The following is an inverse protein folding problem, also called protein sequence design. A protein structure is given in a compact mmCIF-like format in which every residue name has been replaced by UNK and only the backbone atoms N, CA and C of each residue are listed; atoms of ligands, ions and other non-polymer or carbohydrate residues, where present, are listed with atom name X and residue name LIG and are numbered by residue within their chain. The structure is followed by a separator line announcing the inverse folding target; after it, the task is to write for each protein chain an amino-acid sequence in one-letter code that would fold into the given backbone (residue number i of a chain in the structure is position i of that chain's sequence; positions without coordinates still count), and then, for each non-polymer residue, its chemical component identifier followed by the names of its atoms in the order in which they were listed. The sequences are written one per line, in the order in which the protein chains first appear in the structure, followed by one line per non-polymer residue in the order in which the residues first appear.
data_IF_771002881269
#
_entry.id   IF_771002881269
#
_cell.length_a   1.000
_cell.length_b   1.000
_cell.length_c   1.000
_cell.angle_alpha   90.00
_cell.angle_beta   90.00
_cell.angle_gamma   90.00
#
_symmetry.space_group_name_H-M   'P 1'
#
loop_
_entity.id
_entity.type
_entity.pdbx_description
1 polymer ?
#
# COMPACT_ATOMS: atom_id res chain seq x y z
N UNK A 1 -13.06 21.49 -22.09
CA UNK A 1 -12.43 20.65 -21.10
C UNK A 1 -12.70 19.53 -22.29
N UNK A 2 -11.25 18.89 -22.73
CA UNK A 2 -11.55 18.32 -24.23
C UNK A 2 -12.17 16.69 -23.89
N UNK A 3 -12.90 16.05 -24.38
CA UNK A 3 -13.42 14.45 -24.33
C UNK A 3 -12.15 13.61 -23.85
N UNK A 4 -10.90 14.13 -24.30
CA UNK A 4 -9.70 12.93 -24.30
C UNK A 4 -9.13 13.28 -22.38
N UNK A 5 -9.48 14.50 -22.03
CA UNK A 5 -9.30 14.66 -20.40
C UNK A 5 -10.52 13.69 -19.39
N UNK A 6 -11.79 13.58 -20.22
CA UNK A 6 -12.42 13.04 -19.29
C UNK A 6 -12.06 11.44 -19.30
N UNK A 7 -11.42 11.08 -20.18
CA UNK A 7 -10.79 9.44 -20.14
C UNK A 7 -9.85 9.04 -18.60
N UNK A 8 -9.09 10.39 -18.44
CA UNK A 8 -7.80 10.16 -17.40
C UNK A 8 -8.98 10.23 -16.28
N UNK A 9 -9.63 10.20 -16.02
CA UNK A 9 -9.83 11.24 -14.43
C UNK A 9 -10.93 9.95 -13.60
N UNK A 10 -10.58 9.18 -12.91
CA UNK A 10 -11.05 8.38 -12.09
C UNK A 10 -12.41 8.66 -12.10
N UNK A 11 -13.78 7.94 -12.00
CA UNK A 11 -14.96 8.13 -11.50
C UNK A 11 -15.17 8.79 -9.85
N UNK A 12 -16.51 9.14 -9.94
CA UNK A 12 -16.50 9.50 -8.32
C UNK A 12 -16.62 8.31 -7.72
N UNK A 13 -17.04 7.40 -7.80
CA UNK A 13 -17.38 5.73 -7.24
C UNK A 13 -15.95 5.45 -7.05
N UNK A 14 -14.89 5.34 -7.70
CA UNK A 14 -13.44 4.88 -7.57
C UNK A 14 -12.88 5.17 -6.71
N UNK A 15 -12.99 7.24 -6.45
CA UNK A 15 -12.39 8.33 -5.85
C UNK A 15 -13.02 8.05 -4.81
N UNK A 16 -13.83 7.83 -4.34
CA UNK A 16 -14.30 7.42 -3.17
C UNK A 16 -14.42 6.47 -2.43
N UNK A 17 -14.46 5.10 -2.57
CA UNK A 17 -14.01 4.35 -2.76
C UNK A 17 -12.73 3.74 -2.59
N UNK A 18 -11.40 4.18 -3.20
CA UNK A 18 -10.02 4.45 -3.22
C UNK A 18 -9.87 5.47 -1.65
N UNK A 19 -10.41 6.47 -1.76
CA UNK A 19 -10.09 7.28 -0.15
C UNK A 19 -10.65 6.49 1.11
N UNK A 20 -11.37 5.87 0.64
CA UNK A 20 -12.05 4.67 2.02
C UNK A 20 -10.77 3.80 1.91
N UNK A 21 -10.29 3.32 1.40
CA UNK A 21 -9.39 2.25 1.61
C UNK A 21 -8.43 2.92 1.94
N UNK A 22 -7.52 3.71 0.89
CA UNK A 22 -6.66 4.76 1.84
C UNK A 22 -6.67 5.40 3.08
N UNK A 23 -7.86 5.53 3.57
CA UNK A 23 -7.89 6.02 4.70
C UNK A 23 -7.58 4.63 5.63
N UNK A 24 -8.15 3.75 5.51
CA UNK A 24 -8.84 2.27 6.21
C UNK A 24 -7.32 1.81 6.20
N UNK A 25 -6.56 1.86 5.31
CA UNK A 25 -4.75 1.35 5.22
C UNK A 25 -4.16 1.81 6.10
N UNK A 26 -4.02 3.21 5.99
CA UNK A 26 -2.88 4.21 6.91
C UNK A 26 -3.68 4.15 8.20
N UNK A 27 -5.17 3.79 8.57
CA UNK A 27 -5.05 3.78 9.85
C UNK A 27 -4.76 2.60 10.83
N UNK A 28 -4.79 1.18 9.96
CA UNK A 28 -4.66 -0.14 10.23
C UNK A 28 -2.91 0.31 10.64
N UNK A 29 -2.09 0.91 9.06
CA UNK A 29 -1.02 0.30 9.67
C UNK A 29 -0.60 1.77 10.35
N UNK A 30 -1.17 2.49 10.88
CA UNK A 30 -0.77 3.24 12.18
C UNK A 30 -0.98 2.66 13.73
N UNK A 31 -2.02 2.11 13.36
CA UNK A 31 -2.51 1.47 14.87
C UNK A 31 -1.24 0.18 15.09
N UNK A 32 -0.59 -0.72 13.76
CA UNK A 32 0.28 -1.51 13.81
C UNK A 32 1.81 -0.85 14.50
N UNK A 33 1.88 0.63 13.72
CA UNK A 33 3.31 1.02 14.26
C UNK A 33 3.13 1.33 15.46
N UNK A 34 1.97 1.64 15.55
CA UNK A 34 2.15 2.58 17.49
C UNK A 34 1.95 0.99 18.33
N UNK A 35 1.56 -0.29 17.98
CA UNK A 35 2.01 -1.37 18.71
C UNK A 35 3.01 -1.62 18.72
N UNK A 36 4.14 -1.84 17.57
CA UNK A 36 5.14 -2.42 17.38
C UNK A 36 6.21 -1.31 17.90
N UNK A 37 5.51 -0.41 18.69
CA UNK A 37 6.52 0.60 19.52
C UNK A 37 7.18 1.98 18.76
N UNK A 38 6.64 2.56 17.52
CA UNK A 38 7.17 3.41 16.70
C UNK A 38 6.76 4.68 17.18
N UNK A 39 8.18 5.69 17.40
CA UNK A 39 7.94 7.09 18.16
C UNK A 39 7.88 7.98 16.67
N UNK A 40 7.03 9.05 16.75
CA UNK A 40 6.03 9.40 15.77
C UNK A 40 6.57 11.18 15.82
N UNK A 41 5.95 11.28 17.41
CA UNK A 41 6.35 12.64 17.79
C UNK A 41 7.30 13.76 17.65
N UNK A 42 8.61 12.89 17.06
CA UNK A 42 9.93 14.22 15.92
C UNK A 42 10.35 13.37 14.70
N UNK A 43 9.14 13.04 14.35
CA UNK A 43 9.40 12.03 12.90
C UNK A 43 9.22 12.75 11.54
N UNK A 44 10.45 13.93 10.66
CA UNK A 44 10.55 14.41 9.97
C UNK A 44 9.67 13.44 8.54
N UNK A 45 9.64 12.47 8.55
CA UNK A 45 9.06 11.63 7.40
C UNK A 45 7.65 10.92 7.85
N UNK A 46 7.16 11.71 8.79
CA UNK A 46 5.57 11.57 8.95
C UNK A 46 4.48 11.61 7.79
N UNK A 47 4.53 12.60 7.44
CA UNK A 47 3.83 13.36 6.31
C UNK A 47 4.35 12.45 5.02
N UNK A 48 5.68 11.69 4.80
CA UNK A 48 5.84 10.57 4.08
C UNK A 48 5.48 9.65 4.10
N UNK A 49 5.40 8.76 5.13
CA UNK A 49 4.92 7.62 5.66
C UNK A 49 3.11 7.65 5.62
N UNK A 50 2.58 8.55 6.00
CA UNK A 50 1.43 8.93 5.82
C UNK A 50 1.14 8.99 4.50
N UNK A 51 1.14 9.86 3.37
CA UNK A 51 1.07 9.95 2.31
C UNK A 51 1.25 8.67 1.57
N UNK A 52 2.40 8.15 1.76
CA UNK A 52 2.67 6.37 1.50
C UNK A 52 0.99 5.06 1.89
N UNK A 53 1.20 5.37 3.50
CA UNK A 53 -0.12 4.77 3.39
C UNK A 53 -1.58 4.81 2.79
N UNK A 54 -1.79 6.45 2.72
CA UNK A 54 -3.24 6.24 1.83
C UNK A 54 -2.86 6.32 0.37
N UNK A 55 -1.40 5.97 0.07
CA UNK A 55 -1.84 5.88 -1.54
C UNK A 55 -1.99 4.38 -2.09
N UNK A 56 -0.89 3.86 -0.98
CA UNK A 56 -1.39 2.15 -1.34
C UNK A 56 -2.27 1.47 -0.65
N UNK A 57 -3.11 2.02 -0.16
CA UNK A 57 -4.87 1.69 0.12
C UNK A 57 -5.39 2.37 -0.93
N UNK A 58 -5.18 3.58 -1.46
CA UNK A 58 -6.46 4.01 -2.70
C UNK A 58 -6.08 3.65 -3.70
N UNK A 59 -4.67 3.53 -4.63
CA UNK A 59 -4.50 4.24 -5.84
C UNK A 59 -4.56 2.34 -5.89
N UNK A 60 -4.16 1.08 -5.71
CA UNK A 60 -4.96 -0.23 -6.21
C UNK A 60 -6.23 -0.28 -6.07
N UNK A 61 -7.07 0.30 -4.67
CA UNK A 61 -7.94 0.12 -4.62
C UNK A 61 -9.13 0.61 -6.10
N UNK A 62 -8.48 2.06 -6.67
CA UNK A 62 -9.03 2.52 -7.43
C UNK A 62 -8.92 2.04 -9.20
N UNK A 63 -7.88 1.32 -9.08
CA UNK A 63 -7.65 0.18 -10.17
C UNK A 63 -8.60 -1.02 -9.90
N UNK A 64 -8.66 -1.73 -9.40
CA UNK A 64 -9.49 -2.32 -9.15
C UNK A 64 -11.09 -2.32 -9.43
N UNK A 65 -11.74 -0.98 -9.12
CA UNK A 65 -12.94 -0.18 -9.39
C UNK A 65 -13.17 -0.01 -10.59
N UNK A 66 -12.11 0.43 -10.69
CA UNK A 66 -12.28 1.04 -12.59
C UNK A 66 -11.77 -0.01 -14.06
N UNK A 67 -11.23 -0.62 -13.52
CA UNK A 67 -9.99 -1.33 -14.64
C UNK A 67 -10.35 -2.86 -13.92
N UNK A 68 -10.82 -3.55 -12.89
CA UNK A 68 -11.09 -4.52 -12.23
C UNK A 68 -10.17 -5.42 -12.17
N UNK A 69 -8.75 -4.48 -12.08
CA UNK A 69 -7.46 -4.94 -12.00
C UNK A 69 -7.39 -5.33 -10.47
N UNK A 70 -6.74 -6.73 -10.50
CA UNK A 70 -6.83 -7.43 -8.85
C UNK A 70 -4.97 -7.05 -8.68
N UNK A 71 -4.50 -7.89 -9.18
CA UNK A 71 -3.09 -7.84 -9.26
C UNK A 71 -2.62 -6.84 -8.16
N UNK A 72 -2.90 -5.23 -8.36
CA UNK A 72 -2.34 -4.37 -7.44
C UNK A 72 -2.63 -4.63 -6.31
N UNK A 73 -4.13 -4.76 -5.86
CA UNK A 73 -4.18 -5.14 -4.43
C UNK A 73 -3.59 -5.99 -3.66
N UNK A 74 -3.30 -7.32 -4.16
CA UNK A 74 -3.05 -8.24 -4.22
C UNK A 74 -1.48 -8.34 -3.55
N UNK A 75 -0.46 -7.34 -4.00
CA UNK A 75 0.68 -7.54 -4.12
C UNK A 75 1.27 -6.28 -2.87
N UNK A 76 -0.44 -5.47 -2.82
CA UNK A 76 0.03 -4.36 -1.39
C UNK A 76 -0.32 -4.94 -0.54
N UNK A 77 -1.46 -5.77 -0.14
CA UNK A 77 -2.35 -6.71 0.56
C UNK A 77 -0.72 -7.63 1.54
N UNK A 78 -0.19 -8.52 0.52
CA UNK A 78 0.60 -9.62 0.59
C UNK A 78 2.15 -9.05 1.68
N UNK A 79 2.37 -7.59 0.89
CA UNK A 79 3.53 -6.89 1.31
C UNK A 79 3.33 -6.44 2.42
N UNK A 80 2.41 -5.61 2.71
CA UNK A 80 1.50 -5.32 4.43
C UNK A 80 1.50 -6.45 5.76
N UNK A 81 0.54 -7.60 4.75
CA UNK A 81 0.48 -8.67 5.99
C UNK A 81 2.02 -9.24 6.51
N UNK A 82 2.90 -9.52 4.83
CA UNK A 82 4.25 -9.90 5.37
C UNK A 82 5.19 -9.33 5.74
N UNK A 83 5.18 -7.50 5.55
CA UNK A 83 6.20 -7.02 6.57
C UNK A 83 5.33 -7.05 8.28
N UNK A 84 4.30 -6.68 8.00
CA UNK A 84 3.50 -6.88 9.91
C UNK A 84 3.86 -7.81 10.34
N UNK A 85 3.89 -8.99 9.67
CA UNK A 85 4.11 -10.38 10.31
C UNK A 85 5.40 -10.70 11.05
N UNK A 86 6.74 -10.41 9.68
CA UNK A 86 7.68 -10.47 9.86
C UNK A 86 7.92 -9.87 11.12
N UNK A 87 7.53 -8.61 11.21
CA UNK A 87 8.13 -7.62 12.70
C UNK A 87 7.49 -8.34 13.65
N UNK A 88 6.28 -8.76 13.89
CA UNK A 88 5.48 -8.99 15.28
C UNK A 88 6.60 -10.66 15.38
N UNK A 89 6.90 -11.55 14.07
CA UNK A 89 7.61 -13.18 14.45
C UNK A 89 9.28 -12.86 14.98
N UNK A 90 9.63 -11.55 14.68
CA UNK A 90 11.22 -11.23 15.33
C UNK A 90 10.79 -10.24 16.73
N UNK A 91 10.09 -9.33 16.44
CA UNK A 91 10.46 -8.31 17.34
C UNK A 91 9.38 -8.10 18.98
N UNK A 92 8.21 -8.95 18.40
CA UNK A 92 7.07 -8.86 19.15
C UNK A 92 6.68 -10.45 19.80
N UNK A 93 6.85 -11.61 19.31
CA UNK A 93 6.57 -13.02 20.10
C UNK A 93 7.25 -13.60 20.62
N UNK A 94 9.08 -13.34 20.27
CA UNK A 94 10.11 -14.38 21.10
C UNK A 94 10.33 -13.79 22.17
N UNK A 95 11.01 -14.56 23.52
CA UNK A 95 11.20 -14.11 24.72
C UNK A 95 12.88 -13.49 24.50
N UNK A 96 13.35 -13.60 24.03
CA UNK A 96 14.69 -12.73 22.79
C UNK A 96 14.59 -12.01 21.96
N UNK A 97 14.43 -10.73 22.47
CA UNK A 97 14.62 -9.60 21.18
C UNK A 97 15.19 -9.64 20.52
N UNK A 98 15.86 -9.63 19.53
CA UNK A 98 17.39 -9.00 18.36
C UNK A 98 17.54 -7.70 18.88
N UNK A 99 18.49 -7.09 19.02
CA UNK A 99 19.08 -5.66 18.82
C UNK A 99 19.10 -5.53 17.57
N UNK A 100 18.29 -4.58 16.73
CA UNK A 100 17.84 -4.35 15.56
C UNK A 100 19.35 -3.70 14.59
N UNK A 101 19.46 -4.10 13.54
CA UNK A 101 20.51 -3.58 12.60
C UNK A 101 20.16 -2.80 11.31
N UNK A 102 18.50 -2.44 11.59
CA UNK A 102 18.12 -1.74 10.57
C UNK A 102 16.65 -1.30 10.79
N UNK A 103 15.86 -0.65 10.12
CA UNK A 103 14.05 -0.75 10.18
C UNK A 103 13.76 -2.40 10.43
N UNK A 104 13.01 -2.72 11.17
CA UNK A 104 11.98 -3.97 11.08
C UNK A 104 11.27 -4.28 9.74
N UNK A 105 10.50 -5.10 9.73
CA UNK A 105 10.23 -5.41 8.34
C UNK A 105 9.13 -4.85 8.29
N UNK A 106 8.60 -4.22 8.66
CA UNK A 106 7.37 -3.17 8.44
C UNK A 106 8.02 -1.94 8.69
N UNK A 107 8.82 -1.55 9.55
CA UNK A 107 9.55 -0.06 9.26
C UNK A 107 9.65 -0.04 7.72
N UNK A 108 10.85 -1.10 6.59
CA UNK A 108 11.11 -1.20 5.65
C UNK A 108 9.78 -0.89 4.66
N UNK A 109 8.60 -2.01 5.15
CA UNK A 109 7.12 -0.90 4.18
C UNK A 109 7.50 0.11 4.17
N UNK A 110 7.00 0.76 5.49
CA UNK A 110 6.39 2.26 5.68
C UNK A 110 7.20 3.45 5.05
N UNK A 111 8.43 3.12 4.87
CA UNK A 111 9.40 4.00 4.00
C UNK A 111 9.77 3.40 2.77
N UNK A 112 9.94 2.28 2.33
CA UNK A 112 9.61 1.15 0.85
C UNK A 112 8.35 1.68 0.35
N UNK A 113 7.24 2.61 0.43
CA UNK A 113 5.83 2.09 0.08
C UNK A 113 6.29 2.35 -1.80
N UNK A 114 7.31 3.52 -1.78
CA UNK A 114 7.73 4.11 -3.48
C UNK A 114 7.59 2.71 -4.02
N UNK A 115 8.62 1.61 -3.45
CA UNK A 115 8.88 0.41 -4.46
C UNK A 115 7.75 -0.25 -4.37
N UNK A 116 6.55 -0.74 -3.20
CA UNK A 116 5.60 -1.34 -3.26
C UNK A 116 4.61 -0.94 -3.70
N UNK A 117 4.27 0.51 -4.36
CA UNK A 117 3.36 0.87 -5.39
C UNK A 117 3.82 0.57 -6.44
N UNK A 118 5.21 0.46 -7.20
CA UNK A 118 5.87 0.48 -8.09
C UNK A 118 5.77 -1.06 -8.81
N UNK A 119 6.02 -1.63 -7.98
CA UNK A 119 5.30 -3.14 -8.09
C UNK A 119 3.71 -3.55 -8.05
N UNK A 120 3.23 -2.69 -7.45
CA UNK A 120 1.62 -3.32 -7.78
C UNK A 120 1.42 -2.61 -9.17
N UNK A 121 1.80 -1.04 -9.22
CA UNK A 121 1.22 -1.03 -11.02
C UNK A 121 2.35 -1.50 -12.17
N UNK A 122 3.46 -2.24 -11.86
CA UNK A 122 3.84 -3.25 -12.78
C UNK A 122 3.04 -4.44 -12.97
N UNK A 123 2.59 -5.26 -11.66
CA UNK A 123 1.71 -5.95 -12.06
C UNK A 123 0.16 -5.49 -12.48
N UNK A 124 -0.18 -4.60 -12.30
CA UNK A 124 -1.84 -3.87 -12.80
C UNK A 124 -1.56 -3.94 -14.67
N UNK A 125 -0.05 -3.18 -15.09
CA UNK A 125 -0.19 -3.14 -16.35
C UNK A 125 0.22 -4.59 -16.98
N UNK A 126 1.13 -5.45 -15.95
CA UNK A 126 0.89 -7.20 -17.06
C UNK A 126 -0.43 -7.33 -16.84
N UNK A 127 -1.72 -7.39 -15.95
CA UNK A 127 -2.67 -8.06 -15.74
C UNK A 127 -3.58 -7.23 -17.06
N UNK A 128 -3.45 -6.18 -17.14
CA UNK A 128 -4.05 -5.34 -17.91
C UNK A 128 -3.51 -5.78 -19.20
N UNK A 129 -2.40 -6.08 -19.90
CA UNK A 129 -1.79 -6.41 -21.23
C UNK A 129 -2.50 -7.72 -21.48
N UNK A 130 -2.25 -8.88 -20.38
CA UNK A 130 -2.96 -10.30 -20.90
C UNK A 130 -4.43 -10.55 -20.75
N UNK A 131 -5.10 -9.20 -20.61
CA UNK A 131 -6.62 -9.40 -20.34
C UNK A 131 -7.09 -9.13 -21.85
N UNK A 132 -5.88 -7.83 -22.19
CA UNK A 132 -6.26 -7.50 -23.74
C UNK A 132 -6.03 -8.64 -24.35
N UNK A 133 -4.75 -9.11 -24.78
CA UNK A 133 -4.73 -10.33 -25.62
C UNK A 133 -5.74 -11.77 -25.48
N UNK A 134 -5.78 -12.00 -24.45
CA UNK A 134 -7.10 -12.80 -24.01
C UNK A 134 -8.52 -12.57 -24.87
N UNK A 135 -8.48 -11.39 -24.69
CA UNK A 135 -10.19 -10.74 -25.48
C UNK A 135 -10.35 -10.16 -26.32
N UNK A 136 -9.09 -10.91 -27.38
CA UNK A 136 -8.61 -10.32 -29.12
C UNK A 136 -8.99 -11.78 -29.61
#
# INVERSE_FOLDING_TARGET
MSPANVALAPSRRALGIGLFAGLAHLIVGGALSVWFGFSWAANPFLAYVALGGLLLGAVPVVLLVENRLVAPSIVVAVAFVASAYGTWSVYVAPEVIPAPVGPTPFGWYLIGWVVVLGAALVTGGVEYGLRRVVST
#
